data_IF_437247269910
#
_entry.id   IF_437247269910
#
_cell.length_a   1.000
_cell.length_b   1.000
_cell.length_c   1.000
_cell.angle_alpha   90.00
_cell.angle_beta   90.00
_cell.angle_gamma   90.00
#
_symmetry.space_group_name_H-M   'P 1'
#
loop_
_entity.id
_entity.type
_entity.pdbx_description
1 polymer ?
#
# COMPACT_ATOMS: atom_id res chain seq x y z
N UNK A 1 -35.93 -5.34 -37.43
CA UNK A 1 -37.27 -4.94 -36.90
C UNK A 1 -36.81 -5.53 -35.40
N UNK A 2 -36.64 -4.64 -34.38
CA UNK A 2 -37.70 -4.32 -33.63
C UNK A 2 -37.79 -5.11 -31.91
N UNK A 3 -37.52 -4.10 -30.76
CA UNK A 3 -37.70 -3.89 -29.73
C UNK A 3 -36.54 -5.20 -28.94
N UNK A 4 -35.70 -3.98 -28.67
CA UNK A 4 -34.71 -3.88 -26.81
C UNK A 4 -34.89 -2.38 -26.73
N UNK A 5 -35.33 -1.21 -28.11
CA UNK A 5 -35.14 -0.02 -27.03
C UNK A 5 -36.54 0.79 -25.95
N UNK A 6 -37.09 -0.18 -25.13
CA UNK A 6 -37.63 0.31 -24.38
C UNK A 6 -38.05 -0.15 -22.72
N UNK A 7 -35.92 -0.42 -22.28
CA UNK A 7 -35.80 -0.64 -21.50
C UNK A 7 -34.87 1.18 -20.92
N UNK A 8 -34.28 1.06 -21.35
CA UNK A 8 -33.95 2.51 -21.26
C UNK A 8 -34.50 3.93 -21.36
N UNK A 9 -35.51 4.19 -21.26
CA UNK A 9 -36.26 5.41 -21.59
C UNK A 9 -37.05 5.75 -19.82
N UNK A 10 -36.82 4.67 -19.39
CA UNK A 10 -38.01 4.93 -18.03
C UNK A 10 -36.81 5.04 -16.87
N UNK A 11 -35.56 4.66 -16.84
CA UNK A 11 -34.64 4.98 -16.02
C UNK A 11 -34.08 6.39 -15.82
N UNK A 12 -34.01 7.26 -17.74
CA UNK A 12 -33.50 8.45 -17.00
C UNK A 12 -34.62 9.10 -16.74
N UNK A 13 -36.13 9.15 -16.54
CA UNK A 13 -37.20 9.94 -15.58
C UNK A 13 -36.95 10.09 -13.86
N UNK A 14 -36.09 9.13 -13.43
CA UNK A 14 -36.11 9.09 -12.08
C UNK A 14 -34.82 9.66 -11.64
N UNK A 15 -33.99 9.93 -11.90
CA UNK A 15 -33.18 9.71 -11.94
C UNK A 15 -32.75 11.90 -11.45
N UNK A 16 -34.05 12.78 -12.39
CA UNK A 16 -34.35 14.23 -12.17
C UNK A 16 -34.83 14.75 -11.18
N UNK A 17 -34.96 14.18 -10.00
CA UNK A 17 -35.97 14.55 -9.02
C UNK A 17 -35.20 13.78 -7.12
N UNK A 18 -33.85 13.94 -6.93
CA UNK A 18 -33.24 14.10 -5.95
C UNK A 18 -31.65 15.45 -6.01
N UNK A 19 -32.95 16.85 -5.70
CA UNK A 19 -32.01 17.49 -4.78
C UNK A 19 -31.25 18.18 -5.03
N UNK A 20 -31.19 19.38 -5.38
CA UNK A 20 -30.36 20.77 -5.50
C UNK A 20 -30.64 20.88 -4.26
N UNK A 21 -29.51 20.64 -3.58
CA UNK A 21 -29.26 21.79 -2.11
C UNK A 21 -28.07 22.83 -2.34
N UNK A 22 -28.80 23.90 -2.15
CA UNK A 22 -27.78 24.80 -1.86
C UNK A 22 -27.14 25.13 -0.95
N UNK A 23 -25.74 25.33 -1.07
CA UNK A 23 -24.53 26.11 0.24
C UNK A 23 -24.10 24.73 0.83
N UNK A 24 -22.70 24.59 0.70
CA UNK A 24 -21.51 25.40 1.63
C UNK A 24 -20.36 25.80 0.82
N UNK A 25 -19.91 26.89 1.20
CA UNK A 25 -18.58 27.49 0.94
C UNK A 25 -17.47 26.51 1.77
N UNK A 26 -16.85 25.41 0.55
CA UNK A 26 -15.49 25.06 1.15
C UNK A 26 -14.93 26.13 1.45
N UNK A 27 -14.57 26.52 3.03
CA UNK A 27 -13.21 26.98 3.23
C UNK A 27 -11.94 25.80 2.75
N UNK A 28 -11.53 26.66 1.56
CA UNK A 28 -10.42 26.19 1.26
C UNK A 28 -8.97 26.21 2.43
N UNK A 29 -9.41 25.23 3.23
CA UNK A 29 -8.09 25.38 4.51
C UNK A 29 -6.72 24.73 3.22
N UNK A 30 -5.62 25.16 3.74
CA UNK A 30 -4.41 25.65 3.19
C UNK A 30 -4.17 24.04 3.25
N UNK A 31 -4.24 22.74 2.07
CA UNK A 31 -3.87 21.42 2.39
C UNK A 31 -2.45 21.66 2.07
N UNK A 32 -1.37 21.91 2.86
CA UNK A 32 -0.17 21.39 3.04
C UNK A 32 -0.64 19.54 3.27
N UNK A 33 -0.94 18.68 2.68
CA UNK A 33 -1.55 17.22 2.58
C UNK A 33 -1.40 16.90 3.82
N UNK A 34 -2.38 16.27 4.64
CA UNK A 34 -1.93 15.42 6.00
C UNK A 34 -1.00 13.88 5.76
N UNK A 35 -0.21 13.81 6.39
CA UNK A 35 0.74 12.56 6.41
C UNK A 35 -0.54 11.37 6.06
N UNK A 36 0.53 10.62 5.89
CA UNK A 36 0.05 9.06 5.37
C UNK A 36 -0.64 8.69 7.41
N UNK A 37 -1.84 8.10 6.98
CA UNK A 37 -2.13 7.48 8.43
C UNK A 37 -3.25 7.95 9.20
N UNK A 38 -3.36 9.13 8.46
CA UNK A 38 -4.30 10.39 9.53
C UNK A 38 -5.71 10.22 8.53
N UNK A 39 -6.32 10.10 7.64
CA UNK A 39 -6.96 10.09 6.65
C UNK A 39 -7.90 8.81 7.19
N UNK A 40 -8.84 7.87 7.24
CA UNK A 40 -9.59 6.96 7.48
C UNK A 40 -9.59 5.88 6.43
N UNK A 41 -9.27 6.43 5.69
CA UNK A 41 -8.89 5.47 4.60
C UNK A 41 -7.65 4.95 3.91
N UNK A 42 -6.66 5.41 4.51
CA UNK A 42 -5.23 5.52 4.29
C UNK A 42 -4.63 4.26 4.28
N UNK A 43 -4.78 3.39 5.69
CA UNK A 43 -5.03 2.31 5.58
C UNK A 43 -5.21 0.90 4.63
N UNK A 44 -6.47 1.85 4.22
CA UNK A 44 -7.04 0.43 3.24
C UNK A 44 -6.64 0.52 1.98
N UNK A 45 -6.13 1.94 1.68
CA UNK A 45 -5.58 2.27 -0.08
C UNK A 45 -4.08 1.50 0.00
N UNK A 46 -3.21 1.83 0.69
CA UNK A 46 -2.02 1.58 1.05
C UNK A 46 -2.09 -0.03 1.28
N UNK A 47 -3.24 -0.71 1.44
CA UNK A 47 -3.46 -2.87 1.88
C UNK A 47 -3.76 -3.32 0.30
N UNK A 48 -4.39 -2.33 -0.44
CA UNK A 48 -5.20 -2.53 -1.47
C UNK A 48 -3.96 -2.68 -2.58
N UNK A 49 -3.01 -1.50 -2.85
CA UNK A 49 -2.31 -0.64 -3.57
C UNK A 49 -0.72 -2.30 -3.33
N UNK A 50 -0.93 -2.65 -1.94
CA UNK A 50 0.20 -3.43 -1.91
C UNK A 50 -0.48 -4.77 -2.10
N UNK A 51 -1.12 -5.28 -2.09
CA UNK A 51 -1.92 -6.30 -2.78
C UNK A 51 -1.76 -6.29 -4.82
N UNK A 52 -2.24 -5.19 -4.87
CA UNK A 52 -1.68 -4.99 -6.43
C UNK A 52 -0.30 -4.97 -7.02
N UNK A 53 0.02 -5.30 -5.82
CA UNK A 53 2.21 -5.12 -6.17
C UNK A 53 2.59 -6.57 -6.04
N UNK A 54 1.87 -7.38 -5.05
CA UNK A 54 1.74 -8.33 -4.76
C UNK A 54 0.99 -9.44 -6.06
N UNK A 55 0.54 -8.87 -6.68
CA UNK A 55 0.03 -10.10 -8.10
C UNK A 55 0.90 -9.67 -8.99
N UNK A 56 1.04 -8.36 -9.23
CA UNK A 56 2.21 -7.21 -10.60
C UNK A 56 4.00 -8.15 -10.45
N UNK A 57 4.52 -7.73 -9.56
CA UNK A 57 5.94 -7.93 -8.81
C UNK A 57 6.06 -9.56 -8.44
N UNK A 58 6.89 -10.20 -9.21
CA UNK A 58 7.40 -11.24 -8.67
C UNK A 58 8.30 -10.79 -7.92
N UNK A 59 8.06 -11.03 -6.44
CA UNK A 59 8.92 -11.91 -5.28
C UNK A 59 9.90 -12.76 -5.63
N UNK A 60 9.59 -14.15 -6.15
CA UNK A 60 10.01 -15.32 -6.16
C UNK A 60 11.41 -15.29 -7.91
N UNK A 61 10.58 -14.64 -8.61
CA UNK A 61 11.77 -14.42 -10.02
C UNK A 61 12.58 -13.28 -10.10
N UNK A 62 12.68 -12.47 -8.98
CA UNK A 62 13.36 -11.39 -8.73
C UNK A 62 14.98 -11.70 -8.49
N UNK A 63 15.42 -11.22 -9.22
CA UNK A 63 16.94 -11.31 -9.54
C UNK A 63 17.69 -10.26 -8.58
N UNK A 64 17.36 -8.96 -8.41
CA UNK A 64 18.02 -7.84 -7.87
C UNK A 64 16.39 -7.34 -7.25
N UNK A 65 17.26 -6.64 -6.16
CA UNK A 65 16.25 -6.26 -4.62
C UNK A 65 15.94 -4.81 -5.69
N UNK A 66 16.34 -4.39 -6.45
CA UNK A 66 15.86 -2.85 -6.32
C UNK A 66 15.21 -2.69 -7.56
N UNK A 67 15.30 -4.13 -8.91
CA UNK A 67 14.67 -4.01 -9.80
C UNK A 67 13.07 -4.25 -9.32
N UNK A 68 12.59 -5.36 -7.64
CA UNK A 68 11.39 -5.63 -7.48
C UNK A 68 11.14 -4.14 -6.78
N UNK A 69 11.57 -3.34 -6.59
CA UNK A 69 11.53 -2.44 -5.24
C UNK A 69 10.77 -1.34 -6.50
N UNK A 70 11.42 -1.03 -7.26
CA UNK A 70 11.33 -0.60 -8.21
C UNK A 70 10.05 -0.93 -9.15
N UNK A 71 9.71 -2.01 -9.38
CA UNK A 71 8.44 -2.50 -9.85
C UNK A 71 7.51 -1.76 -8.81
N UNK A 72 7.52 -2.28 -7.63
CA UNK A 72 6.39 -1.51 -6.61
C UNK A 72 6.23 -0.17 -6.67
N UNK A 73 6.73 0.51 -6.89
CA UNK A 73 7.21 1.67 -6.91
C UNK A 73 6.53 2.18 -8.11
N UNK A 74 6.47 1.62 -9.14
CA UNK A 74 6.07 1.76 -10.14
C UNK A 74 4.23 1.76 -10.04
N UNK A 75 3.95 0.32 -9.42
CA UNK A 75 2.30 0.16 -8.96
C UNK A 75 1.81 1.55 -8.36
N UNK A 76 2.68 1.96 -7.78
CA UNK A 76 2.24 3.01 -6.33
C UNK A 76 1.94 3.85 -6.79
N UNK A 77 2.89 4.25 -7.71
CA UNK A 77 3.01 5.39 -8.52
C UNK A 77 1.56 5.34 -9.35
N UNK A 78 1.67 4.54 -10.16
CA UNK A 78 0.09 4.52 -11.05
C UNK A 78 -1.09 4.42 -10.51
N UNK A 79 -1.13 3.80 -8.87
CA UNK A 79 -2.11 3.92 -8.18
C UNK A 79 -2.27 5.36 -7.38
N UNK A 80 -1.39 6.16 -7.36
CA UNK A 80 -1.25 7.80 -7.00
C UNK A 80 -1.82 8.39 -8.69
N UNK A 81 -2.04 7.95 -9.08
CA UNK A 81 -2.11 8.96 -10.68
C UNK A 81 -3.66 8.24 -11.11
N UNK A 82 -3.91 7.44 -10.52
CA UNK A 82 -5.37 6.96 -10.90
C UNK A 82 -6.09 7.36 -9.59
N UNK A 83 -5.75 8.15 -8.68
CA UNK A 83 -5.82 8.41 -7.12
C UNK A 83 -7.08 7.02 -6.81
N UNK A 84 -5.95 6.13 -6.56
CA UNK A 84 -6.88 5.03 -5.97
C UNK A 84 -5.51 5.03 -4.25
N UNK A 85 -4.36 5.46 -4.29
CA UNK A 85 -3.73 5.93 -3.44
C UNK A 85 -3.57 7.28 -3.39
N UNK A 86 -3.64 8.02 -2.08
CA UNK A 86 -3.25 9.19 -1.83
C UNK A 86 -1.78 9.39 -2.07
N UNK A 87 -1.02 10.72 -2.87
CA UNK A 87 0.08 10.50 -3.28
C UNK A 87 1.01 10.75 -1.53
N UNK A 88 0.77 10.96 -0.36
CA UNK A 88 1.48 11.02 0.76
C UNK A 88 1.59 9.65 1.28
N UNK A 89 0.93 8.70 0.85
CA UNK A 89 0.90 7.32 1.08
C UNK A 89 1.84 6.05 0.39
N UNK A 90 1.93 7.15 -0.80
CA UNK A 90 3.36 6.12 -1.82
C UNK A 90 4.45 5.98 -0.87
N UNK A 91 5.21 6.33 -0.15
CA UNK A 91 5.91 5.97 0.51
C UNK A 91 5.80 4.73 1.52
N UNK A 92 5.01 4.76 2.29
CA UNK A 92 4.10 3.40 2.60
C UNK A 92 4.22 2.55 2.02
N UNK A 93 3.79 2.74 0.88
CA UNK A 93 3.56 1.05 0.12
C UNK A 93 5.31 0.37 0.17
N UNK A 94 5.95 1.47 -0.78
CA UNK A 94 7.12 1.70 -1.10
C UNK A 94 8.10 1.04 -0.05
N UNK A 95 8.12 1.50 1.32
CA UNK A 95 8.83 0.73 2.49
C UNK A 95 8.47 -0.49 2.74
N UNK A 96 7.64 -1.39 2.40
CA UNK A 96 7.02 -2.84 3.03
C UNK A 96 7.62 -3.52 1.63
N UNK A 97 8.05 -3.24 0.62
CA UNK A 97 8.84 -3.67 -0.44
C UNK A 97 10.49 -3.45 -0.06
N UNK A 98 10.93 -2.02 0.23
CA UNK A 98 12.48 -1.96 0.77
C UNK A 98 12.67 -2.92 1.71
N UNK A 99 11.76 -3.10 2.59
CA UNK A 99 12.17 -4.19 3.76
C UNK A 99 11.88 -5.84 3.75
N UNK A 100 11.40 -6.31 2.30
CA UNK A 100 11.62 -7.39 2.16
C UNK A 100 13.35 -7.88 1.64
N UNK A 101 12.77 -9.44 1.14
CA UNK A 101 13.79 -10.15 0.67
C UNK A 101 13.38 -10.52 -0.39
N UNK A 102 12.77 -9.96 -1.36
CA UNK A 102 12.66 -9.95 -2.90
C UNK A 102 13.69 -9.76 -3.23
N UNK A 103 14.20 -10.79 -4.51
CA UNK A 103 15.56 -9.98 -4.98
C UNK A 103 16.67 -9.97 -4.40
N UNK A 104 16.83 -10.48 -3.04
CA UNK A 104 17.96 -11.03 -2.05
C UNK A 104 18.10 -12.45 -2.03
N UNK A 105 18.62 -13.06 -2.66
CA UNK A 105 19.15 -14.15 -2.49
C UNK A 105 20.13 -14.84 -0.89
N UNK A 106 19.50 -15.32 -0.18
CA UNK A 106 20.05 -16.27 0.56
C UNK A 106 19.77 -14.62 1.99
N UNK A 107 19.18 -13.96 1.86
CA UNK A 107 18.84 -13.08 3.02
C UNK A 107 17.57 -13.77 3.68
N UNK A 108 18.06 -13.02 5.43
CA UNK A 108 16.58 -13.20 6.27
C UNK A 108 16.02 -12.04 6.75
N UNK A 109 14.54 -12.24 6.96
CA UNK A 109 13.46 -11.16 8.23
C UNK A 109 14.54 -11.54 8.95
N UNK A 110 15.32 -10.73 9.88
CA UNK A 110 14.87 -10.71 11.84
C UNK A 110 14.42 -10.02 12.61
N UNK A 111 13.64 -10.55 13.37
CA UNK A 111 12.65 -10.17 13.82
C UNK A 111 13.31 -9.81 15.34
N UNK A 112 13.63 -8.89 16.31
CA UNK A 112 14.32 -8.50 17.39
C UNK A 112 13.62 -7.59 18.38
N UNK A 113 13.35 -8.27 19.85
CA UNK A 113 13.24 -7.53 20.47
C UNK A 113 13.62 -7.03 21.53
N UNK A 114 13.79 -5.81 22.12
CA UNK A 114 14.86 -5.41 23.05
C UNK A 114 13.72 -5.60 24.28
N UNK A 115 14.84 -5.45 25.64
CA UNK A 115 14.45 -5.45 26.72
C UNK A 115 13.29 -4.96 27.41
N UNK A 116 12.89 -4.12 26.54
CA UNK A 116 11.18 -3.13 26.76
C UNK A 116 10.86 -3.77 26.22
N UNK A 117 10.67 -4.45 25.58
CA UNK A 117 9.04 -5.26 24.70
C UNK A 117 8.73 -4.59 23.41
N UNK A 118 10.21 -3.56 23.01
CA UNK A 118 9.91 -3.29 21.36
C UNK A 118 10.38 -4.18 20.59
N UNK A 119 9.88 -4.39 19.49
CA UNK A 119 10.14 -5.20 18.42
C UNK A 119 10.32 -4.60 17.41
N UNK A 120 11.01 -4.89 16.39
CA UNK A 120 11.40 -4.19 15.43
C UNK A 120 11.92 -5.30 14.36
N UNK A 121 11.91 -5.30 13.15
CA UNK A 121 12.34 -6.34 11.50
C UNK A 121 13.87 -5.41 11.00
N UNK A 122 14.40 -6.38 10.62
CA UNK A 122 15.69 -5.93 9.48
C UNK A 122 15.97 -7.24 8.58
N UNK A 123 16.31 -7.08 7.65
CA UNK A 123 17.09 -7.71 6.59
C UNK A 123 18.51 -8.06 6.99
N UNK A 124 18.90 -9.11 6.52
CA UNK A 124 20.50 -9.75 6.95
C UNK A 124 20.62 -10.95 6.24
N UNK A 125 22.17 -10.98 5.72
CA UNK A 125 22.38 -11.77 4.99
C UNK A 125 22.27 -13.38 5.47
N UNK A 126 21.91 -13.80 6.65
CA UNK A 126 21.68 -15.25 6.98
C UNK A 126 20.82 -15.38 8.22
N UNK A 127 20.54 -16.19 8.83
CA UNK A 127 19.69 -16.37 10.26
C UNK A 127 20.70 -16.54 11.45
N UNK A 128 21.64 -16.83 11.37
CA UNK A 128 22.94 -17.00 12.41
C UNK A 128 23.24 -15.12 12.56
N UNK A 129 22.93 -14.06 11.88
CA UNK A 129 23.08 -12.94 12.19
C UNK A 129 21.69 -12.40 12.68
N UNK A 130 20.96 -13.18 12.94
CA UNK A 130 19.35 -12.40 13.85
C UNK A 130 20.00 -12.59 15.36
N UNK A 131 21.17 -11.99 15.73
CA UNK A 131 21.89 -11.65 17.23
C UNK A 131 20.50 -10.57 18.11
N UNK A 132 19.93 -11.26 19.22
CA UNK A 132 19.67 -10.52 20.48
C UNK A 132 19.94 -9.86 20.75
N UNK A 133 19.43 -8.63 21.40
CA UNK A 133 20.02 -7.63 21.73
C UNK A 133 20.24 -7.62 23.31
N UNK A 134 20.93 -6.99 23.96
CA UNK A 134 21.18 -7.59 25.46
C UNK A 134 20.19 -7.82 26.11
N UNK A 135 19.44 -8.33 27.05
CA UNK A 135 18.09 -8.76 27.71
C UNK A 135 16.74 -8.61 26.70
N UNK A 136 17.02 -9.21 25.35
CA UNK A 136 16.04 -9.33 24.72
C UNK A 136 16.19 -10.41 23.52
N UNK A 137 14.84 -10.92 22.55
CA UNK A 137 15.05 -12.37 21.95
C UNK A 137 15.59 -11.58 20.58
N UNK A 138 15.37 -12.46 19.63
CA UNK A 138 15.57 -12.54 18.66
C UNK A 138 14.41 -14.17 17.54
N UNK A 139 13.94 -13.62 16.46
CA UNK A 139 13.85 -14.68 15.39
C UNK A 139 14.32 -14.57 14.39
N UNK A 140 14.60 -15.19 13.24
CA UNK A 140 14.22 -15.64 11.69
C UNK A 140 12.73 -15.70 11.61
N UNK A 141 12.44 -14.74 10.69
CA UNK A 141 11.52 -14.86 10.00
C UNK A 141 11.01 -15.57 9.20
N UNK A 142 10.02 -16.67 8.97
CA UNK A 142 9.32 -17.69 7.72
C UNK A 142 9.21 -16.84 6.71
N UNK A 143 9.55 -16.95 5.59
CA UNK A 143 8.31 -16.68 3.78
C UNK A 143 7.43 -17.05 4.58
#
# INVERSE_FOLDING_TARGET
MRNALRGFFSLSVLLLLMGVLPGTAASQGNSGGSSCGTQPDDAAEVAAVRAMAEDQCDCAGALDHDDYVDCVSEVAQAAVEGESLRPQCQGAVVQCAAQSTCGKPNFVTCCQTDSGGRTSCSIKQAGNECKAPRGGTSCVGSV
#
